data_IF_797589014370
#
_entry.id   IF_797589014370
#
_cell.length_a   1.000
_cell.length_b   1.000
_cell.length_c   1.000
_cell.angle_alpha   90.00
_cell.angle_beta   90.00
_cell.angle_gamma   90.00
#
_symmetry.space_group_name_H-M   'P 1'
#
loop_
_entity.id
_entity.type
_entity.pdbx_description
1 polymer ?
#
# COMPACT_ATOMS: atom_id res chain seq x y z
N UNK A 1 -0.55 -17.76 -18.87
CA UNK A 1 0.09 -17.09 -17.86
C UNK A 1 0.59 -15.90 -18.09
N UNK A 2 -0.15 -14.87 -17.03
CA UNK A 2 0.38 -13.11 -17.98
C UNK A 2 1.93 -13.49 -16.96
N UNK A 3 2.94 -13.17 -17.66
CA UNK A 3 4.28 -12.79 -17.47
C UNK A 3 4.33 -11.31 -16.96
N UNK A 4 3.61 -9.94 -16.99
CA UNK A 4 3.88 -8.87 -16.98
C UNK A 4 3.99 -8.95 -15.09
N UNK A 5 5.20 -8.20 -14.82
CA UNK A 5 5.51 -8.20 -13.25
C UNK A 5 4.72 -7.24 -12.86
N UNK A 6 3.72 -6.96 -12.02
CA UNK A 6 3.05 -5.59 -11.50
C UNK A 6 3.92 -5.09 -10.03
N UNK A 7 4.14 -6.02 -9.14
CA UNK A 7 5.17 -5.44 -7.77
C UNK A 7 6.51 -6.34 -8.15
N UNK A 8 7.75 -5.72 -8.00
CA UNK A 8 8.95 -6.34 -8.46
C UNK A 8 9.39 -5.87 -6.67
N UNK A 9 10.12 -6.79 -5.99
CA UNK A 9 10.11 -5.99 -4.24
C UNK A 9 11.73 -7.04 -4.05
N UNK A 10 12.81 -6.40 -4.09
CA UNK A 10 14.00 -6.49 -4.02
C UNK A 10 14.91 -6.26 -2.58
N UNK A 11 15.32 -7.11 -1.82
CA UNK A 11 16.22 -6.58 -0.38
C UNK A 11 15.07 -6.01 0.08
N UNK A 12 14.02 -5.99 0.31
CA UNK A 12 13.28 -4.88 1.50
C UNK A 12 13.85 -5.51 2.29
N UNK A 13 14.36 -4.36 3.13
CA UNK A 13 14.77 -4.47 4.63
C UNK A 13 13.61 -3.14 5.97
N UNK A 14 12.68 -3.40 6.54
CA UNK A 14 12.58 -2.41 7.56
C UNK A 14 13.03 -2.59 9.12
N UNK A 15 13.17 -1.69 9.43
CA UNK A 15 13.38 -1.94 10.89
C UNK A 15 12.94 -0.58 11.60
N UNK A 16 12.51 -0.74 12.75
CA UNK A 16 11.46 0.29 13.46
C UNK A 16 12.89 0.49 14.94
N UNK A 17 13.01 1.91 14.85
CA UNK A 17 13.60 2.48 15.95
C UNK A 17 13.07 2.52 17.34
N UNK A 18 12.99 1.92 18.12
CA UNK A 18 12.60 2.30 19.53
C UNK A 18 13.36 3.22 20.17
N UNK A 19 15.21 3.10 20.36
CA UNK A 19 15.89 4.49 20.84
C UNK A 19 16.80 4.41 19.98
N UNK A 20 17.45 5.63 20.01
CA UNK A 20 18.66 6.35 19.24
C UNK A 20 19.74 4.93 18.95
N UNK A 21 19.86 4.26 20.11
CA UNK A 21 20.33 2.48 20.08
C UNK A 21 19.94 1.32 20.11
N UNK A 22 18.67 1.26 19.61
CA UNK A 22 17.63 -0.12 20.01
C UNK A 22 17.01 0.05 18.89
N UNK A 23 16.86 -0.46 17.68
CA UNK A 23 16.30 -0.91 16.47
C UNK A 23 15.57 -2.82 16.86
N UNK A 24 13.89 -3.02 15.92
CA UNK A 24 13.32 -4.01 15.76
C UNK A 24 14.03 -4.00 14.58
N UNK A 25 14.30 -5.44 13.70
CA UNK A 25 14.22 -5.36 12.28
C UNK A 25 12.75 -6.32 11.95
N UNK A 26 11.73 -5.53 11.15
CA UNK A 26 10.91 -6.26 11.41
C UNK A 26 10.90 -6.73 10.02
N UNK A 27 11.24 -6.51 8.77
CA UNK A 27 11.53 -7.20 7.30
C UNK A 27 12.86 -7.43 7.41
N UNK A 28 13.20 -8.27 6.91
CA UNK A 28 15.03 -8.47 6.68
C UNK A 28 15.19 -9.19 5.49
N UNK A 29 15.56 -8.55 4.52
CA UNK A 29 15.96 -8.83 3.03
C UNK A 29 15.16 -9.86 2.35
N UNK A 30 14.13 -9.33 2.19
CA UNK A 30 13.05 -10.07 1.44
C UNK A 30 12.68 -9.74 -0.15
N UNK A 31 12.94 -10.75 -1.25
CA UNK A 31 12.84 -10.54 -2.85
C UNK A 31 11.59 -11.46 -3.19
N UNK A 32 10.74 -10.87 -3.59
CA UNK A 32 9.32 -11.81 -4.71
C UNK A 32 8.72 -11.00 -5.35
N UNK A 33 8.07 -11.22 -6.29
CA UNK A 33 7.37 -10.82 -7.67
C UNK A 33 5.78 -11.28 -7.20
N UNK A 34 5.39 -10.12 -7.89
CA UNK A 34 3.89 -10.03 -7.87
C UNK A 34 3.40 -10.54 -9.59
N UNK A 35 3.00 -10.99 -10.31
CA UNK A 35 2.24 -10.35 -11.35
C UNK A 35 0.91 -10.33 -11.65
N UNK A 36 0.71 -9.55 -12.72
CA UNK A 36 -0.79 -8.68 -12.88
C UNK A 36 -1.67 -10.12 -13.17
N UNK A 37 -2.53 -9.62 -12.31
CA UNK A 37 -4.00 -10.82 -12.51
C UNK A 37 -3.69 -11.71 -11.32
N UNK A 38 -2.52 -11.73 -10.60
CA UNK A 38 -2.20 -12.82 -9.46
C UNK A 38 -3.08 -12.62 -8.37
N UNK A 39 -3.22 -13.57 -7.42
CA UNK A 39 -3.69 -13.75 -6.19
C UNK A 39 -1.90 -14.20 -5.48
N UNK A 40 -1.59 -13.00 -4.54
CA UNK A 40 -0.36 -13.41 -3.59
C UNK A 40 -0.32 -13.54 -2.37
N UNK A 41 0.11 -15.16 -1.64
CA UNK A 41 -0.18 -14.63 -0.46
C UNK A 41 0.54 -14.73 0.43
N UNK A 42 0.51 -13.81 1.42
CA UNK A 42 1.71 -13.87 2.23
C UNK A 42 1.43 -14.16 3.42
N UNK A 43 2.33 -15.50 3.80
CA UNK A 43 2.04 -15.66 4.87
C UNK A 43 2.84 -16.65 6.28
N UNK A 44 2.56 -16.48 7.58
CA UNK A 44 3.22 -16.97 8.55
C UNK A 44 2.60 -16.21 9.74
N UNK A 45 3.69 -16.56 11.41
CA UNK A 45 3.07 -16.29 12.37
C UNK A 45 2.68 -14.79 12.85
N UNK A 46 2.01 -14.86 13.36
CA UNK A 46 1.72 -13.37 14.20
C UNK A 46 3.33 -12.51 14.82
N UNK A 47 3.62 -11.76 14.37
CA UNK A 47 4.79 -10.57 14.73
C UNK A 47 5.82 -11.24 13.39
N UNK A 48 5.70 -12.13 12.03
CA UNK A 48 6.35 -12.07 11.45
C UNK A 48 6.75 -10.91 10.34
N UNK A 49 6.17 -9.94 10.37
CA UNK A 49 6.40 -8.58 9.66
C UNK A 49 5.38 -8.42 8.24
N UNK A 50 4.47 -9.28 7.93
CA UNK A 50 3.28 -9.58 7.35
C UNK A 50 2.73 -8.13 6.78
N UNK A 51 2.43 -7.56 8.32
CA UNK A 51 1.32 -6.35 7.77
C UNK A 51 2.65 -4.72 7.63
N UNK A 52 3.72 -5.12 7.68
CA UNK A 52 5.13 -4.08 8.05
C UNK A 52 5.17 -4.36 6.17
N UNK A 53 5.61 -5.62 5.66
CA UNK A 53 5.79 -5.30 4.12
C UNK A 53 4.42 -4.95 3.61
N UNK A 54 3.20 -5.45 3.92
CA UNK A 54 1.88 -4.47 3.55
C UNK A 54 2.22 -3.05 3.27
N UNK A 55 2.68 -2.41 4.16
CA UNK A 55 2.36 -1.18 4.62
C UNK A 55 4.01 -0.38 3.82
N UNK A 56 5.02 -1.24 3.81
CA UNK A 56 5.95 -0.85 2.51
C UNK A 56 5.54 -0.77 1.12
N UNK A 57 4.65 -1.83 0.77
CA UNK A 57 4.00 -1.78 -0.66
C UNK A 57 3.57 -0.78 -0.61
N UNK A 58 2.51 -0.07 0.37
CA UNK A 58 1.75 1.21 0.29
C UNK A 58 2.47 2.25 0.33
N UNK A 59 3.34 2.44 0.58
CA UNK A 59 4.52 3.56 1.02
C UNK A 59 4.30 4.19 2.49
N UNK A 60 3.28 3.81 3.12
CA UNK A 60 2.72 4.20 4.99
C UNK A 60 3.99 4.21 5.25
N UNK A 61 4.67 2.69 5.33
CA UNK A 61 6.30 2.76 5.68
C UNK A 61 7.03 3.00 4.49
N UNK A 62 8.79 3.73 4.70
CA UNK A 62 9.70 3.66 3.83
C UNK A 62 10.26 3.11 4.28
N UNK A 63 11.12 1.78 3.20
CA UNK A 63 11.67 0.50 4.05
C UNK A 63 13.12 1.40 4.07
N UNK A 64 14.00 0.56 5.40
CA UNK A 64 15.25 1.03 5.46
C UNK A 64 16.55 0.88 4.56
N UNK A 65 16.10 -0.31 3.60
CA UNK A 65 16.49 -0.63 2.31
C UNK A 65 15.91 -1.49 1.38
N UNK A 66 16.63 -1.99 0.40
CA UNK A 66 15.56 -2.28 -0.63
C UNK A 66 15.23 -1.45 -1.67
N UNK A 67 14.71 -2.00 -2.53
CA UNK A 67 14.01 -1.55 -3.76
C UNK A 67 12.39 -2.44 -4.06
N UNK A 68 11.22 -1.36 -4.12
CA UNK A 68 10.06 -1.44 -4.40
C UNK A 68 9.65 -0.78 -6.07
N UNK A 69 8.99 -1.87 -6.84
CA UNK A 69 8.95 -1.23 -8.03
C UNK A 69 7.39 -1.61 -8.50
N UNK A 70 6.75 -0.51 -8.59
CA UNK A 70 5.38 -1.03 -9.49
C UNK A 70 4.97 -0.24 -10.84
N UNK A 71 4.73 -1.33 -11.12
CA UNK A 71 4.60 -1.47 -13.11
C UNK A 71 5.63 -0.73 -13.45
N UNK A 72 6.53 -1.53 -13.36
CA UNK A 72 8.34 -1.23 -13.13
C UNK A 72 8.96 0.37 -12.80
N UNK A 73 8.03 1.42 -11.99
CA UNK A 73 7.98 2.31 -11.67
C UNK A 73 8.35 2.29 -10.18
N UNK A 74 9.85 2.65 -10.02
CA UNK A 74 10.56 2.60 -8.36
C UNK A 74 9.63 3.51 -7.44
N UNK A 75 9.10 2.96 -6.59
CA UNK A 75 8.18 3.51 -5.61
C UNK A 75 8.90 3.76 -3.97
N UNK A 76 10.20 3.27 -3.76
CA UNK A 76 10.94 3.56 -2.82
C UNK A 76 11.63 5.27 -2.43
N UNK A 77 12.41 5.69 -3.38
CA UNK A 77 12.68 6.83 -3.56
C UNK A 77 11.48 7.96 -2.99
N UNK A 78 11.92 8.76 -2.41
CA UNK A 78 10.48 9.90 -2.10
C UNK A 78 10.31 11.01 -3.42
N UNK A 79 11.30 10.90 -4.28
CA UNK A 79 11.07 11.79 -5.47
C UNK A 79 10.71 11.25 -6.16
N UNK A 80 10.71 9.91 -6.71
CA UNK A 80 9.86 8.98 -7.58
C UNK A 80 8.59 8.97 -7.48
N UNK A 81 8.45 8.42 -5.72
CA UNK A 81 6.60 8.65 -4.99
C UNK A 81 6.22 9.64 -5.26
N UNK A 82 6.74 11.02 -4.84
CA UNK A 82 6.26 12.22 -5.28
C UNK A 82 5.43 12.41 -6.73
N UNK A 83 6.41 12.30 -7.83
CA UNK A 83 5.90 12.14 -9.31
C UNK A 83 4.77 11.33 -9.45
N UNK A 84 5.30 9.97 -9.27
CA UNK A 84 3.99 9.33 -9.15
C UNK A 84 2.94 9.46 -8.11
N UNK A 85 2.58 10.29 -7.39
CA UNK A 85 2.10 9.88 -5.94
C UNK A 85 0.55 9.96 -6.35
N UNK A 86 -0.36 10.62 -7.55
CA UNK A 86 -1.66 10.48 -7.74
C UNK A 86 -1.90 9.27 -8.65
N UNK A 87 -0.75 8.63 -9.22
CA UNK A 87 -1.22 7.28 -9.71
C UNK A 87 -1.36 6.52 -8.78
N UNK A 88 -0.59 6.10 -8.09
CA UNK A 88 -0.10 5.40 -6.70
C UNK A 88 -1.32 5.07 -5.83
N UNK A 89 -2.02 6.36 -5.36
CA UNK A 89 -2.78 6.46 -4.47
C UNK A 89 -4.18 6.40 -5.12
N UNK A 90 -4.20 5.93 -6.75
CA UNK A 90 -5.71 5.72 -7.47
C UNK A 90 -5.32 4.18 -7.44
N UNK A 91 -4.53 3.92 -7.64
CA UNK A 91 -4.38 2.30 -8.32
C UNK A 91 -3.91 1.09 -7.33
N UNK A 92 -4.11 1.62 -6.04
CA UNK A 92 -3.64 0.90 -4.94
C UNK A 92 -4.67 1.13 -3.86
N UNK A 93 -5.09 0.14 -3.23
CA UNK A 93 -5.91 0.02 -2.44
C UNK A 93 -5.54 -1.06 -1.39
N UNK A 94 -5.40 -0.41 0.15
CA UNK A 94 -5.51 -1.17 1.07
C UNK A 94 -6.88 -1.20 1.92
N UNK A 95 -7.18 -2.69 2.02
CA UNK A 95 -8.29 -2.90 3.47
C UNK A 95 -7.43 -3.09 4.91
N UNK A 96 -7.53 -2.64 5.71
CA UNK A 96 -7.09 -2.53 6.95
C UNK A 96 -7.43 -3.76 7.94
N UNK A 97 -7.23 -4.40 8.93
CA UNK A 97 -7.42 -6.12 9.61
C UNK A 97 -9.29 -5.41 9.92
N UNK A 98 -8.93 -3.94 10.99
CA UNK A 98 -10.11 -3.62 11.57
C UNK A 98 -10.85 -2.62 10.79
N UNK A 99 -11.70 -2.81 9.95
CA UNK A 99 -12.35 -2.29 8.91
C UNK A 99 -13.49 -1.04 9.46
N UNK A 100 -13.77 -1.65 10.86
CA UNK A 100 -15.11 -1.20 11.87
C UNK A 100 -14.32 0.25 12.24
N UNK A 101 -12.76 -0.09 12.55
CA UNK A 101 -12.75 1.46 13.40
C UNK A 101 -11.86 2.49 12.37
N UNK A 102 -11.99 2.27 10.91
CA UNK A 102 -11.60 2.61 9.78
C UNK A 102 -12.15 3.59 9.09
N UNK A 103 -13.57 3.28 9.23
CA UNK A 103 -14.86 4.15 9.27
C UNK A 103 -15.01 5.33 10.05
N UNK A 104 -15.33 6.35 9.52
CA UNK A 104 -15.65 7.80 10.55
C UNK A 104 -17.34 7.74 11.06
N UNK A 105 -17.89 6.54 11.95
CA UNK A 105 -19.02 6.64 12.12
C UNK A 105 -19.71 7.79 12.26
N UNK A 106 -19.61 9.27 12.82
CA UNK A 106 -20.54 10.17 12.27
C UNK A 106 -20.84 10.76 10.64
N UNK A 107 -20.38 10.27 9.75
CA UNK A 107 -20.43 10.45 8.27
C UNK A 107 -21.74 9.04 7.94
N UNK A 108 -22.52 9.49 7.45
CA UNK A 108 -23.45 8.95 6.36
C UNK A 108 -22.28 7.74 5.30
N UNK A 109 -22.85 6.41 5.09
CA UNK A 109 -22.46 5.55 4.27
C UNK A 109 -22.40 6.05 2.79
N UNK A 110 -23.24 6.95 2.10
CA UNK A 110 -22.86 7.37 0.96
C UNK A 110 -21.75 8.60 1.22
N UNK A 111 -21.57 9.32 2.48
CA UNK A 111 -20.18 10.28 2.32
C UNK A 111 -18.74 9.66 2.32
N UNK A 112 -19.03 8.46 3.19
CA UNK A 112 -17.87 7.53 2.89
C UNK A 112 -17.67 7.38 1.53
N UNK A 113 -18.69 6.19 0.74
CA UNK A 113 -18.39 5.78 -0.61
C UNK A 113 -17.83 6.99 -1.61
N UNK A 114 -18.27 8.26 -1.35
CA UNK A 114 -17.94 9.10 -2.29
C UNK A 114 -17.17 10.22 -2.03
N UNK A 115 -16.14 9.96 -0.71
CA UNK A 115 -15.11 10.62 -0.09
C UNK A 115 -13.96 10.23 -0.99
N UNK A 116 -13.31 9.22 -1.62
CA UNK A 116 -12.36 9.15 -2.15
C UNK A 116 -12.18 9.79 -3.51
N UNK A 117 -13.92 9.52 -4.52
CA UNK A 117 -13.69 10.19 -5.40
C UNK A 117 -13.97 11.31 -5.54
N UNK A 118 -14.25 12.41 -4.45
CA UNK A 118 -14.45 13.80 -4.05
C UNK A 118 -13.01 14.14 -4.15
N UNK A 119 -12.23 13.51 -3.06
CA UNK A 119 -10.63 13.63 -3.00
C UNK A 119 -9.86 13.87 -4.36
N UNK A 120 -10.08 12.48 -4.87
CA UNK A 120 -9.41 12.52 -6.54
C UNK A 120 -10.31 13.69 -7.53
N UNK A 121 -11.16 14.11 -7.19
CA UNK A 121 -11.74 14.71 -8.72
C UNK A 121 -12.72 13.77 -9.34
N UNK A 122 -12.70 12.93 -9.28
CA UNK A 122 -13.45 11.77 -9.53
C UNK A 122 -15.27 12.12 -9.78
N UNK A 123 -15.43 13.00 -10.88
CA UNK A 123 -17.18 12.90 -10.89
C UNK A 123 -17.70 12.23 -11.48
N UNK A 124 -18.40 11.58 -10.42
CA UNK A 124 -19.77 10.42 -11.27
C UNK A 124 -20.85 11.24 -12.20
N UNK A 125 -20.91 10.55 -13.05
CA UNK A 125 -21.90 11.19 -13.98
C UNK A 125 -23.25 11.76 -13.40
N UNK A 126 -23.50 12.74 -13.96
CA UNK A 126 -25.12 13.55 -12.89
C UNK A 126 -26.26 12.43 -13.08
N UNK A 127 -26.85 12.06 -11.57
CA UNK A 127 -28.06 11.33 -11.21
C UNK A 127 -27.34 9.78 -10.56
N UNK A 128 -26.44 9.67 -10.79
CA UNK A 128 -25.36 8.48 -9.98
C UNK A 128 -25.84 7.87 -8.59
N UNK A 129 -26.07 9.43 -7.95
CA UNK A 129 -26.72 9.35 -6.43
C UNK A 129 -27.99 9.18 -6.07
N UNK A 130 -28.72 9.47 -6.72
CA UNK A 130 -30.34 9.41 -6.55
C UNK A 130 -31.02 8.42 -6.80
N UNK A 131 -30.18 7.66 -6.22
CA UNK A 131 -31.01 5.68 -5.74
C UNK A 131 -31.07 5.41 -4.41
#
# INVERSE_FOLDING_TARGET
MNTEVLVDVKHLTHQFHLTKKAAIRAVDDISFQIYKGEVFGLVGESGSGKSTVARCLMNIYHPSAGEIRYHGIEITGKKEFRANKKMLQTKRQMIFQDSASSLNQRMKVAEIIAEPMKINHIVPPRGSYAR
#
